data_IF_237627292727
#
_entry.id   IF_237627292727
#
_cell.length_a   1.000
_cell.length_b   1.000
_cell.length_c   1.000
_cell.angle_alpha   90.00
_cell.angle_beta   90.00
_cell.angle_gamma   90.00
#
_symmetry.space_group_name_H-M   'P 1'
#
loop_
_entity.id
_entity.type
_entity.pdbx_description
1 polymer ?
#
# COMPACT_ATOMS: atom_id res chain seq x y z
N UNK A 1 -29.37 -9.33 -16.62
CA UNK A 1 -28.62 -9.64 -15.21
C UNK A 1 -28.55 -8.42 -14.85
N UNK A 2 -28.93 -7.88 -13.52
CA UNK A 2 -28.54 -6.20 -13.41
C UNK A 2 -28.17 -6.25 -12.74
N UNK A 3 -26.41 -5.20 -12.39
CA UNK A 3 -25.38 -5.29 -12.39
C UNK A 3 -25.60 -5.14 -10.54
N UNK A 4 -26.60 -4.04 -9.89
CA UNK A 4 -27.21 -4.09 -8.99
C UNK A 4 -27.76 -5.34 -8.19
N UNK A 5 -28.29 -6.49 -8.52
CA UNK A 5 -28.53 -7.51 -7.98
C UNK A 5 -27.47 -8.19 -7.65
N UNK A 6 -25.95 -8.15 -8.94
CA UNK A 6 -25.25 -9.08 -8.62
C UNK A 6 -24.48 -8.75 -7.09
N UNK A 7 -23.96 -7.00 -7.27
CA UNK A 7 -23.46 -6.70 -6.35
C UNK A 7 -24.35 -7.16 -5.46
N UNK A 8 -25.58 -6.88 -4.75
CA UNK A 8 -26.37 -7.16 -3.64
C UNK A 8 -26.31 -8.32 -2.94
N UNK A 9 -26.47 -9.52 -3.86
CA UNK A 9 -26.08 -11.06 -3.61
C UNK A 9 -24.72 -11.28 -2.94
N UNK A 10 -23.66 -10.20 -3.65
CA UNK A 10 -21.95 -10.72 -3.82
C UNK A 10 -21.73 -9.94 -2.20
N UNK A 11 -22.77 -8.92 -1.87
CA UNK A 11 -22.21 -8.31 -0.55
C UNK A 11 -23.30 -8.95 0.41
N UNK A 12 -24.08 -9.52 0.40
CA UNK A 12 -25.05 -10.52 0.88
C UNK A 12 -24.27 -11.48 1.44
N UNK A 13 -23.63 -12.45 0.61
CA UNK A 13 -22.81 -13.56 0.78
C UNK A 13 -21.36 -12.96 1.91
N UNK A 14 -20.91 -11.88 1.42
CA UNK A 14 -19.72 -11.55 2.26
C UNK A 14 -20.18 -10.65 3.63
N UNK A 15 -21.36 -10.38 3.81
CA UNK A 15 -21.08 -10.23 5.13
C UNK A 15 -21.63 -11.05 6.16
N UNK A 16 -21.74 -11.88 5.87
CA UNK A 16 -21.25 -13.16 7.22
C UNK A 16 -20.10 -12.98 7.27
N UNK A 17 -19.66 -12.64 8.21
CA UNK A 17 -17.93 -12.92 9.35
C UNK A 17 -17.23 -14.16 8.69
N UNK A 18 -18.47 -15.18 8.95
CA UNK A 18 -17.33 -16.36 8.74
C UNK A 18 -16.70 -16.63 7.02
N UNK A 19 -17.93 -16.29 6.04
CA UNK A 19 -16.93 -16.54 4.83
C UNK A 19 -16.10 -14.89 4.66
N UNK A 20 -15.95 -14.47 5.24
CA UNK A 20 -14.39 -13.16 5.01
C UNK A 20 -13.69 -14.11 4.93
N UNK A 21 -12.88 -13.67 3.81
CA UNK A 21 -10.80 -14.57 3.65
C UNK A 21 -10.06 -13.40 4.24
N UNK A 22 -9.64 -14.14 5.15
CA UNK A 22 -8.72 -13.56 5.79
C UNK A 22 -7.33 -13.87 5.19
N UNK A 23 -7.23 -14.75 4.44
CA UNK A 23 -5.41 -15.20 3.77
C UNK A 23 -4.57 -14.38 3.85
N UNK A 24 -5.34 -13.40 3.26
CA UNK A 24 -4.18 -12.45 2.82
C UNK A 24 -3.33 -11.85 3.96
N UNK A 25 -3.95 -12.23 5.37
CA UNK A 25 -3.12 -11.85 6.18
C UNK A 25 -2.23 -13.31 7.08
N UNK A 26 -2.48 -14.03 6.21
CA UNK A 26 -1.59 -15.23 6.87
C UNK A 26 0.15 -14.50 6.28
N UNK A 27 0.94 -15.50 7.64
CA UNK A 27 2.66 -15.09 6.65
C UNK A 27 2.97 -16.08 6.12
N UNK A 28 3.78 -15.39 5.24
CA UNK A 28 4.31 -16.70 3.59
C UNK A 28 5.57 -17.63 4.01
N UNK A 29 6.00 -18.48 3.81
CA UNK A 29 7.22 -19.02 4.35
C UNK A 29 8.20 -18.52 3.49
N UNK A 30 8.28 -17.71 2.54
CA UNK A 30 9.50 -17.12 1.59
C UNK A 30 8.59 -16.14 1.47
N UNK A 31 10.05 -14.83 0.89
CA UNK A 31 10.01 -13.90 -0.18
C UNK A 31 9.25 -14.63 -1.57
N UNK A 32 7.92 -13.27 -1.81
CA UNK A 32 7.33 -13.38 -2.73
C UNK A 32 8.53 -14.33 -4.43
N UNK A 33 7.94 -15.59 -4.43
CA UNK A 33 9.06 -16.42 -5.50
C UNK A 33 9.47 -15.89 -6.75
N UNK A 34 8.40 -14.75 -7.31
CA UNK A 34 8.45 -14.59 -8.90
C UNK A 34 9.13 -13.14 -8.85
N UNK A 35 9.69 -12.69 -7.08
CA UNK A 35 10.64 -11.09 -7.22
C UNK A 35 11.71 -11.66 -6.45
N UNK A 36 12.05 -12.89 -6.01
CA UNK A 36 13.19 -13.16 -4.47
C UNK A 36 13.67 -14.29 -5.23
N UNK A 37 15.09 -14.61 -5.44
CA UNK A 37 15.80 -15.98 -5.45
C UNK A 37 15.94 -16.14 -4.18
N UNK A 38 16.50 -17.79 -4.33
CA UNK A 38 16.73 -18.41 -2.92
C UNK A 38 17.31 -17.78 -2.35
N UNK A 39 18.71 -16.94 -2.48
CA UNK A 39 19.63 -15.98 -1.95
C UNK A 39 19.03 -14.95 -1.04
N UNK A 40 17.28 -14.88 -1.44
CA UNK A 40 16.42 -13.53 -0.86
C UNK A 40 17.32 -11.89 -1.78
N UNK A 41 17.70 -12.78 -2.80
CA UNK A 41 18.14 -11.51 -3.58
C UNK A 41 16.82 -10.83 -4.67
N UNK A 42 17.05 -9.77 -5.18
CA UNK A 42 15.66 -9.25 -5.92
C UNK A 42 16.31 -9.85 -7.45
N UNK A 43 15.13 -10.31 -8.16
CA UNK A 43 15.51 -10.58 -9.53
C UNK A 43 15.86 -9.68 -10.22
N UNK A 44 17.39 -9.74 -11.27
CA UNK A 44 17.91 -8.53 -11.76
C UNK A 44 17.16 -7.90 -12.93
N UNK A 45 15.88 -8.05 -13.75
CA UNK A 45 15.77 -7.79 -14.31
C UNK A 45 14.41 -6.93 -13.63
N UNK A 46 14.11 -7.38 -12.79
CA UNK A 46 13.02 -6.68 -12.07
C UNK A 46 13.69 -5.20 -11.28
N UNK A 47 14.94 -5.73 -10.55
CA UNK A 47 15.40 -4.66 -10.70
C UNK A 47 15.78 -3.37 -11.14
N UNK A 48 16.51 -3.96 -12.45
CA UNK A 48 16.48 -2.83 -13.28
C UNK A 48 15.78 -2.27 -13.78
N UNK A 49 14.11 -2.90 -14.14
CA UNK A 49 12.94 -2.04 -14.69
C UNK A 49 12.41 -1.42 -13.20
N UNK A 50 12.24 -1.57 -12.04
CA UNK A 50 12.72 -0.49 -11.05
C UNK A 50 12.63 0.53 -10.80
N UNK A 51 13.92 0.51 -10.85
CA UNK A 51 14.98 1.09 -11.07
C UNK A 51 14.79 2.37 -12.37
N UNK A 52 14.55 2.10 -13.92
CA UNK A 52 14.35 2.53 -14.24
C UNK A 52 13.07 3.40 -14.28
N UNK A 53 11.99 2.58 -14.34
CA UNK A 53 10.44 3.49 -13.38
C UNK A 53 10.89 4.89 -12.46
N UNK A 54 11.81 4.28 -11.34
CA UNK A 54 11.95 5.22 -10.49
C UNK A 54 12.70 6.76 -11.16
N UNK A 55 14.03 5.92 -11.80
CA UNK A 55 14.65 7.42 -12.57
C UNK A 55 13.56 8.14 -13.46
N UNK A 56 12.95 7.43 -14.08
CA UNK A 56 11.86 8.10 -15.31
C UNK A 56 10.71 9.08 -13.99
N UNK A 57 10.06 8.21 -13.33
CA UNK A 57 9.69 9.57 -12.47
C UNK A 57 10.17 10.26 -12.08
N UNK A 58 11.52 10.48 -11.79
CA UNK A 58 12.37 11.55 -10.44
C UNK A 58 12.82 12.41 -11.50
N UNK A 59 13.06 12.43 -12.85
CA UNK A 59 12.89 12.94 -13.90
C UNK A 59 11.83 14.02 -14.44
N UNK A 60 10.97 13.43 -14.41
CA UNK A 60 9.15 14.23 -14.35
C UNK A 60 9.32 15.25 -13.43
N UNK A 61 9.78 15.01 -12.01
CA UNK A 61 9.74 15.86 -11.09
C UNK A 61 10.37 17.54 -11.73
N UNK A 62 11.18 17.38 -12.37
CA UNK A 62 11.79 18.84 -12.73
C UNK A 62 13.01 18.99 -11.67
N UNK A 63 13.69 18.32 -10.58
CA UNK A 63 14.16 18.42 -9.69
C UNK A 63 15.57 18.21 -9.82
N UNK A 64 16.17 19.11 -10.74
CA UNK A 64 17.32 18.77 -11.81
C UNK A 64 18.71 18.91 -10.75
N UNK A 65 18.91 19.64 -9.66
CA UNK A 65 19.31 20.52 -8.70
C UNK A 65 19.65 19.39 -7.09
N UNK A 66 18.47 18.39 -6.90
CA UNK A 66 18.61 17.23 -5.93
C UNK A 66 19.19 16.14 -6.29
N UNK A 67 19.15 15.52 -5.44
CA UNK A 67 20.26 14.30 -5.30
C UNK A 67 19.26 12.87 -5.28
N UNK A 68 18.79 11.98 -6.35
CA UNK A 68 18.37 10.81 -5.85
C UNK A 68 19.47 9.85 -4.86
N UNK A 69 19.03 9.87 -3.95
CA UNK A 69 19.89 8.92 -3.07
C UNK A 69 20.02 7.63 -2.81
N UNK A 70 19.04 6.94 -3.03
CA UNK A 70 18.45 5.48 -3.12
C UNK A 70 17.14 5.43 -3.68
N UNK A 71 17.23 4.31 -3.94
CA UNK A 71 15.89 3.87 -4.72
C UNK A 71 15.42 2.45 -3.68
N UNK A 72 14.00 2.66 -2.78
CA UNK A 72 13.85 1.22 -2.30
C UNK A 72 13.10 0.54 -2.11
N UNK A 73 12.75 -0.66 -2.28
CA UNK A 73 11.47 -1.72 -2.28
C UNK A 73 11.84 -1.80 -1.03
N UNK A 74 9.75 -1.76 -0.14
CA UNK A 74 9.52 -1.94 1.05
C UNK A 74 7.98 -2.60 0.80
N UNK A 75 7.43 -2.61 1.93
CA UNK A 75 5.71 -3.32 2.25
C UNK A 75 5.69 -4.36 2.25
N UNK A 76 4.79 -5.07 2.03
CA UNK A 76 4.68 -6.62 2.08
C UNK A 76 4.98 -7.61 0.82
N UNK A 77 5.64 -6.74 -0.13
CA UNK A 77 6.49 -7.84 -1.15
C UNK A 77 7.75 -7.96 -0.50
N UNK A 78 8.40 -6.69 0.24
CA UNK A 78 9.66 -6.98 0.12
C UNK A 78 9.62 -7.77 1.85
N UNK A 79 8.83 -8.57 2.13
CA UNK A 79 8.60 -9.25 3.25
C UNK A 79 7.75 -10.13 3.71
N UNK A 80 7.72 -11.59 4.16
CA UNK A 80 6.67 -12.27 5.02
C UNK A 80 4.99 -12.10 4.64
N UNK A 81 4.76 -11.19 4.71
CA UNK A 81 2.81 -10.63 4.84
C UNK A 81 2.56 -10.66 3.18
N UNK A 82 2.85 -10.56 2.61
CA UNK A 82 3.08 -10.41 0.93
C UNK A 82 1.41 -11.64 0.78
N UNK A 83 0.84 -10.89 -0.02
CA UNK A 83 -0.54 -11.95 -0.89
C UNK A 83 -1.20 -11.31 -2.35
N UNK A 84 -2.04 -11.92 -2.84
CA UNK A 84 -2.26 -11.37 -4.17
C UNK A 84 -2.91 -10.38 -4.71
N UNK A 85 -3.36 -9.09 -3.29
CA UNK A 85 -3.47 -8.14 -3.36
C UNK A 85 -2.52 -7.32 -3.02
N UNK A 86 -1.10 -7.81 -2.87
CA UNK A 86 -0.11 -6.64 -2.38
C UNK A 86 0.55 -5.80 -3.89
N UNK A 87 0.86 -4.80 -3.53
CA UNK A 87 1.79 -3.83 -4.85
C UNK A 87 2.99 -3.45 -3.71
N UNK A 88 4.29 -3.27 -5.29
CA UNK A 88 5.22 -3.02 -5.16
C UNK A 88 5.35 -1.73 -4.64
N UNK A 89 5.64 -1.32 -3.68
CA UNK A 89 5.89 -0.12 -2.75
C UNK A 89 7.53 0.70 -3.11
N UNK A 90 7.61 1.33 -4.08
CA UNK A 90 9.01 1.81 -4.42
C UNK A 90 9.13 3.36 -3.87
N UNK A 91 9.76 3.38 -3.08
CA UNK A 91 10.49 4.39 -2.27
C UNK A 91 11.68 4.97 -3.37
N UNK A 92 11.58 6.60 -3.16
CA UNK A 92 12.58 7.35 -4.16
C UNK A 92 13.67 8.45 -3.17
N UNK A 93 14.76 8.17 -2.32
CA UNK A 93 15.34 8.91 -1.22
C UNK A 93 15.72 9.86 -1.62
N UNK A 94 15.47 11.17 -0.97
CA UNK A 94 15.91 12.36 -1.60
C UNK A 94 16.26 12.89 -0.13
N UNK A 95 16.84 14.00 -0.24
CA UNK A 95 17.40 14.99 1.16
C UNK A 95 15.94 16.50 0.45
N UNK A 96 14.65 15.96 1.65
CA UNK A 96 14.21 17.66 1.33
C UNK A 96 14.55 18.90 1.33
N UNK A 97 15.47 18.81 2.13
CA UNK A 97 16.25 20.36 2.80
C UNK A 97 17.13 20.43 0.84
N UNK A 98 17.55 20.04 -0.11
CA UNK A 98 17.49 20.38 -1.29
C UNK A 98 16.63 20.91 -1.82
N UNK A 99 15.49 20.44 -1.97
CA UNK A 99 14.05 20.99 -2.36
C UNK A 99 13.85 22.49 -2.29
N UNK A 100 13.44 22.49 -1.00
CA UNK A 100 13.04 23.61 -0.30
C UNK A 100 13.61 23.83 1.35
N UNK A 101 13.55 24.50 2.14
CA UNK A 101 13.57 24.68 3.34
C UNK A 101 12.34 24.37 4.36
N UNK A 102 11.13 24.77 3.57
CA UNK A 102 9.85 24.13 3.98
C UNK A 102 9.68 23.09 3.76
N UNK A 103 9.87 21.97 4.47
CA UNK A 103 9.88 20.30 4.68
C UNK A 103 8.76 20.39 4.45
N UNK A 104 7.55 20.66 5.08
CA UNK A 104 6.30 20.88 5.29
C UNK A 104 5.61 20.33 3.81
N UNK A 105 5.99 21.89 3.39
CA UNK A 105 5.51 22.03 1.67
C UNK A 105 5.90 21.24 0.84
N UNK A 106 7.46 20.84 0.99
CA UNK A 106 7.58 19.76 -0.03
C UNK A 106 7.26 18.33 0.34
N UNK A 107 6.76 18.29 1.20
CA UNK A 107 6.15 16.58 1.36
C UNK A 107 4.66 16.62 0.97
N UNK A 108 4.38 17.83 1.30
CA UNK A 108 2.47 17.77 0.43
C UNK A 108 2.86 17.90 -0.92
N UNK A 109 3.77 18.75 -1.43
CA UNK A 109 3.81 18.66 -2.94
C UNK A 109 4.29 17.08 -3.56
N UNK A 110 5.38 16.48 -2.99
CA UNK A 110 5.98 15.32 -3.38
C UNK A 110 4.90 14.18 -3.44
N UNK A 111 4.06 14.12 -2.22
CA UNK A 111 3.11 13.52 -1.54
C UNK A 111 2.09 13.52 -2.78
N UNK A 112 1.71 14.74 -3.49
CA UNK A 112 0.19 14.69 -4.38
C UNK A 112 0.81 14.47 -5.61
N UNK A 113 2.26 14.56 -6.03
CA UNK A 113 2.93 14.37 -7.31
C UNK A 113 2.93 12.68 -7.51
N UNK A 114 3.39 11.91 -6.48
CA UNK A 114 3.15 10.49 -5.83
C UNK A 114 1.89 10.09 -6.50
N UNK A 115 0.87 10.36 -6.11
CA UNK A 115 -0.71 10.04 -6.15
C UNK A 115 -1.09 10.35 -7.49
N UNK A 116 -0.62 11.30 -8.38
CA UNK A 116 -0.96 11.56 -9.41
C UNK A 116 -0.14 11.04 -10.69
N UNK A 117 1.15 10.48 -10.43
CA UNK A 117 1.67 9.82 -10.70
C UNK A 117 1.37 8.12 -11.11
N UNK A 118 0.69 7.66 -9.82
CA UNK A 118 0.52 6.28 -9.85
C UNK A 118 -1.08 6.34 -10.25
N UNK A 119 -1.88 7.32 -10.45
CA UNK A 119 -3.21 7.12 -11.06
C UNK A 119 -2.77 7.28 -12.23
N UNK A 120 -2.13 7.47 -13.15
CA UNK A 120 -2.12 7.48 -14.68
C UNK A 120 -1.00 6.69 -14.92
N UNK A 121 -0.03 6.14 -14.57
CA UNK A 121 0.91 4.96 -14.60
C UNK A 121 0.16 3.56 -13.95
N UNK A 122 -0.29 3.09 -14.15
CA UNK A 122 -0.97 1.37 -13.84
C UNK A 122 0.35 0.58 -14.85
N UNK A 123 1.68 0.55 -13.75
CA UNK A 123 2.70 -0.10 -14.16
C UNK A 123 2.44 -1.23 -13.24
N UNK A 124 2.28 -2.80 -14.16
CA UNK A 124 2.18 -4.44 -13.73
C UNK A 124 3.62 -4.94 -13.83
N UNK A 125 4.35 -5.00 -12.88
CA UNK A 125 5.64 -6.47 -12.48
C UNK A 125 5.11 -7.44 -11.91
N UNK A 126 4.96 -8.86 -12.90
CA UNK A 126 4.38 -9.92 -12.40
C UNK A 126 3.12 -10.27 -11.74
N UNK A 127 1.99 -9.39 -12.18
CA UNK A 127 0.84 -8.77 -11.86
C UNK A 127 0.84 -8.06 -10.83
N UNK A 128 1.74 -7.63 -10.03
CA UNK A 128 1.77 -6.58 -9.17
C UNK A 128 1.88 -5.37 -9.83
N UNK A 129 1.00 -4.09 -9.23
CA UNK A 129 0.90 -2.62 -9.47
C UNK A 129 2.28 -1.86 -8.61
N UNK A 130 3.02 -1.26 -9.48
CA UNK A 130 4.13 -0.49 -8.95
C UNK A 130 3.73 0.67 -8.25
N UNK A 131 3.70 0.93 -7.00
CA UNK A 131 3.38 2.62 -6.51
C UNK A 131 4.68 3.40 -6.61
N UNK A 132 5.10 4.35 -6.82
CA UNK A 132 5.87 5.35 -6.54
C UNK A 132 5.70 6.20 -5.63
N UNK A 133 6.80 6.22 -4.74
CA UNK A 133 6.69 7.82 -3.02
C UNK A 133 8.02 8.29 -3.22
N UNK A 134 7.73 9.42 -2.79
CA UNK A 134 9.36 10.51 -2.86
C UNK A 134 9.15 10.52 -0.86
N UNK A 135 10.53 9.45 -0.30
CA UNK A 135 10.53 9.73 1.28
C UNK A 135 11.87 11.04 1.06
N UNK A 136 11.93 11.21 2.42
CA UNK A 136 13.03 11.93 2.96
C UNK A 136 14.19 11.13 3.79
N UNK A 137 15.32 11.47 3.67
CA UNK A 137 16.50 10.48 4.22
C UNK A 137 16.50 10.53 5.05
N UNK A 138 15.96 11.75 5.86
CA UNK A 138 15.70 11.51 7.30
C UNK A 138 14.85 11.16 7.97
N UNK A 139 13.91 10.80 7.22
CA UNK A 139 12.38 9.77 7.55
C UNK A 139 13.08 8.72 8.02
N UNK A 140 12.70 8.02 9.31
CA UNK A 140 12.97 6.43 9.52
C UNK A 140 11.99 5.77 8.66
N UNK A 141 12.91 4.46 8.50
CA UNK A 141 12.23 2.95 7.85
C UNK A 141 11.46 2.90 8.51
N UNK A 142 9.91 2.23 8.30
CA UNK A 142 8.93 1.73 9.40
C UNK A 142 8.70 0.73 8.87
N UNK A 143 9.31 0.25 7.53
CA UNK A 143 8.82 -1.52 7.28
C UNK A 143 9.61 -2.61 7.46
N UNK A 144 9.41 -3.56 7.75
CA UNK A 144 10.30 -4.82 8.30
C UNK A 144 10.94 -5.26 7.63
N UNK A 145 10.62 -4.97 6.35
CA UNK A 145 11.56 -5.63 5.00
C UNK A 145 12.26 -3.86 4.27
N UNK A 146 13.50 -3.53 3.74
CA UNK A 146 13.94 -2.30 2.99
C UNK A 146 15.02 -2.82 2.15
N UNK A 147 14.92 -2.92 0.93
CA UNK A 147 15.67 -3.24 -0.07
C UNK A 147 16.29 -2.78 -0.87
N UNK A 148 17.61 -2.00 -0.97
CA UNK A 148 18.15 -0.70 -2.16
C UNK A 148 17.87 -1.56 -3.39
N UNK A 149 17.02 -0.86 -4.40
CA UNK A 149 17.32 -1.54 -5.46
C UNK A 149 18.39 -0.99 -6.22
N UNK A 150 18.86 0.23 -5.62
CA UNK A 150 19.72 1.12 -6.51
C UNK A 150 20.91 0.30 -6.09
N UNK A 151 21.50 -0.18 -4.86
CA UNK A 151 22.82 -0.77 -4.39
C UNK A 151 22.75 -2.47 -4.60
N UNK A 152 21.30 -3.10 -5.02
CA UNK A 152 21.35 -4.48 -5.01
C UNK A 152 21.18 -5.35 -3.68
N UNK A 153 20.88 -4.82 -2.30
CA UNK A 153 21.02 -5.30 -1.17
C UNK A 153 20.36 -5.29 -0.25
N UNK A 154 19.90 -5.46 0.42
CA UNK A 154 18.90 -5.39 2.14
C UNK A 154 20.20 -4.07 2.83
N UNK A 155 18.98 -3.27 3.07
CA UNK A 155 19.33 -2.19 3.98
C UNK A 155 18.90 -2.99 5.33
N UNK A 156 17.67 -2.98 5.51
CA UNK A 156 17.25 -4.04 6.50
C UNK A 156 16.49 -5.19 6.24
N UNK A 157 17.04 -6.67 6.35
CA UNK A 157 16.25 -8.01 6.28
C UNK A 157 14.71 -7.95 6.54
N UNK A 158 13.82 -8.48 5.98
CA UNK A 158 12.99 -8.78 7.02
C UNK A 158 12.94 -9.89 7.83
N UNK A 159 12.13 -9.52 8.69
CA UNK A 159 11.95 -11.06 10.14
C UNK A 159 10.71 -11.44 9.54
N UNK A 160 10.80 -13.10 9.44
CA UNK A 160 9.91 -13.95 9.61
C UNK A 160 9.08 -13.86 11.04
N UNK A 161 8.17 -12.58 11.25
CA UNK A 161 7.30 -12.86 12.58
C UNK A 161 5.69 -13.36 12.28
N UNK A 162 5.15 -14.18 13.41
CA UNK A 162 3.73 -14.81 13.05
C UNK A 162 3.03 -13.32 14.00
N UNK A 163 2.08 -12.83 13.22
CA UNK A 163 1.80 -11.73 14.00
C UNK A 163 0.63 -12.47 14.73
N UNK A 164 -0.09 -12.03 16.31
CA UNK A 164 -1.05 -12.65 16.90
C UNK A 164 -2.15 -11.96 16.00
N UNK A 165 -2.83 -12.22 15.32
CA UNK A 165 -4.07 -11.70 14.51
C UNK A 165 -5.01 -12.72 15.19
N UNK A 166 -5.95 -11.26 15.81
CA UNK A 166 -7.27 -11.82 16.39
C UNK A 166 -8.28 -12.48 14.86
N UNK A 167 -7.98 -12.90 13.95
CA UNK A 167 -9.37 -13.27 13.13
C UNK A 167 -10.73 -13.20 13.18
N UNK A 168 -10.87 -13.62 14.29
CA UNK A 168 -12.35 -13.23 14.75
C UNK A 168 -12.91 -11.62 15.01
N UNK A 169 -12.17 -11.13 15.43
CA UNK A 169 -12.23 -9.63 15.44
C UNK A 169 -12.40 -8.80 13.87
N UNK A 170 -11.07 -9.48 13.29
CA UNK A 170 -10.50 -8.99 12.11
C UNK A 170 -12.21 -8.68 11.27
N UNK A 171 -12.60 -10.14 11.46
CA UNK A 171 -13.56 -10.69 10.58
C UNK A 171 -15.13 -9.70 10.99
N UNK A 172 -15.22 -9.71 12.15
CA UNK A 172 -16.18 -8.41 13.11
C UNK A 172 -16.20 -7.72 12.52
N UNK A 173 -14.89 -6.68 12.17
CA UNK A 173 -14.81 -5.41 12.12
C UNK A 173 -15.17 -5.50 10.19
N UNK A 174 -14.80 -6.27 9.64
CA UNK A 174 -14.79 -6.24 8.08
C UNK A 174 -16.39 -6.33 8.13
N UNK A 175 -17.21 -7.57 8.41
CA UNK A 175 -18.60 -6.98 8.26
C UNK A 175 -19.16 -6.06 8.57
N UNK A 176 -18.91 -5.65 9.59
CA UNK A 176 -19.13 -4.01 9.69
C UNK A 176 -18.87 -2.53 9.06
N UNK A 177 -17.94 -2.84 8.58
CA UNK A 177 -17.51 -2.18 7.00
C UNK A 177 -18.55 -2.35 5.84
N UNK A 178 -18.83 -3.47 5.73
CA UNK A 178 -19.69 -3.81 4.86
C UNK A 178 -20.62 -3.47 4.95
N UNK A 179 -21.47 -3.62 6.23
CA UNK A 179 -22.92 -2.96 6.45
C UNK A 179 -22.72 -1.67 5.87
N UNK A 180 -21.99 -0.98 6.76
CA UNK A 180 -21.70 0.49 6.40
C UNK A 180 -22.03 1.56 5.16
N UNK A 181 -21.23 0.21 3.93
CA UNK A 181 -21.10 0.59 2.50
C UNK A 181 -22.28 0.02 2.35
N UNK A 182 -22.98 -0.72 2.55
CA UNK A 182 -24.32 -1.45 1.92
C UNK A 182 -25.54 -0.56 2.29
N UNK A 183 -25.42 0.50 3.16
CA UNK A 183 -26.75 1.54 3.90
C UNK A 183 -25.97 2.66 2.71
N UNK A 184 -24.90 2.56 2.75
CA UNK A 184 -24.92 3.95 1.30
C UNK A 184 -25.20 3.51 0.21
N UNK A 185 -24.77 2.04 -0.22
CA UNK A 185 -25.56 2.30 -1.48
C UNK A 185 -27.11 2.00 -1.93
N UNK A 186 -27.80 1.64 -0.35
CA UNK A 186 -28.82 1.56 -0.07
C UNK A 186 -29.73 3.42 0.10
N UNK A 187 -29.41 3.85 0.64
CA UNK A 187 -29.48 5.46 0.27
C UNK A 187 -29.08 6.22 -0.85
N UNK A 188 -27.83 5.53 -1.67
CA UNK A 188 -28.04 6.37 -3.15
C UNK A 188 -28.97 5.20 -4.04
N UNK A 189 -29.38 3.98 -3.97
CA UNK A 189 -30.40 3.57 -4.79
C UNK A 189 -31.89 3.99 -4.80
N UNK A 190 -31.78 4.90 -3.41
CA UNK A 190 -33.42 5.28 -3.19
C UNK A 190 -33.21 6.92 -3.26
N UNK A 191 -32.06 7.20 -3.89
CA UNK A 191 -32.00 8.90 -4.85
C UNK A 191 -31.90 10.04 -3.33
N UNK A 192 -31.57 9.18 -2.04
CA UNK A 192 -31.22 9.88 -0.86
C UNK A 192 -29.09 10.59 -0.90
N UNK A 193 -29.29 11.21 -1.87
CA UNK A 193 -27.40 11.49 -2.36
C UNK A 193 -27.21 12.00 -1.00
N UNK A 194 -27.93 13.26 -0.50
CA UNK A 194 -27.00 13.84 0.62
C UNK A 194 -26.74 12.86 1.70
N UNK A 195 -27.93 12.38 2.12
CA UNK A 195 -27.60 11.06 3.13
C UNK A 195 -26.12 9.94 2.68
N UNK A 196 -26.67 9.79 1.43
CA UNK A 196 -25.45 8.81 1.02
C UNK A 196 -24.34 9.22 0.93
N UNK A 197 -24.02 10.24 0.98
CA UNK A 197 -22.39 11.05 0.55
C UNK A 197 -22.19 11.05 2.21
N UNK A 198 -23.01 11.67 3.34
CA UNK A 198 -22.76 11.63 4.58
C UNK A 198 -21.93 10.52 4.85
N UNK A 199 -22.79 9.39 5.01
CA UNK A 199 -22.45 7.75 5.00
C UNK A 199 -21.27 7.58 4.38
N UNK A 200 -20.84 7.88 3.10
CA UNK A 200 -20.11 7.46 2.61
C UNK A 200 -18.77 8.16 3.35
N UNK A 201 -18.76 9.13 3.47
CA UNK A 201 -17.48 10.13 3.95
C UNK A 201 -17.01 9.35 5.52
N UNK A 202 -18.30 9.44 6.66
CA UNK A 202 -17.77 8.18 7.39
C UNK A 202 -17.19 6.95 7.51
N UNK A 203 -17.82 6.29 6.40
CA UNK A 203 -17.73 4.81 6.40
C UNK A 203 -15.93 5.09 5.71
N UNK A 204 -15.37 6.14 4.79
CA UNK A 204 -14.34 6.23 4.58
C UNK A 204 -12.94 6.78 5.61
N UNK A 205 -13.66 7.34 6.40
CA UNK A 205 -13.10 7.97 7.68
C UNK A 205 -12.93 7.12 8.76
N UNK A 206 -13.73 6.17 9.33
CA UNK A 206 -13.65 4.46 10.09
C UNK A 206 -12.25 4.05 9.22
N UNK A 207 -12.88 3.65 7.79
CA UNK A 207 -11.53 2.70 7.09
C UNK A 207 -10.50 3.20 7.43
N UNK A 208 -10.42 4.84 7.03
CA UNK A 208 -8.58 5.26 7.83
C UNK A 208 -8.62 5.35 8.80
N UNK A 209 -9.39 5.62 10.03
CA UNK A 209 -8.89 5.10 11.26
C UNK A 209 -8.14 3.59 11.53
N UNK A 210 -8.74 2.74 10.85
CA UNK A 210 -8.90 1.12 11.07
C UNK A 210 -7.10 0.99 10.38
N UNK A 211 -6.82 2.08 9.22
CA UNK A 211 -5.38 1.32 8.78
C UNK A 211 -4.63 2.23 9.63
N UNK A 212 -4.97 3.54 10.31
CA UNK A 212 -3.46 3.68 10.67
C UNK A 212 -3.33 2.95 12.42
N UNK A 213 -4.94 2.86 12.99
CA UNK A 213 -4.39 1.88 13.84
C UNK A 213 -3.48 0.28 13.54
N UNK A 214 -3.98 -0.06 12.67
CA UNK A 214 -3.03 -1.21 12.21
C UNK A 214 -1.70 -0.85 12.34
N UNK A 215 -1.18 0.41 11.62
CA UNK A 215 0.01 0.98 11.69
C UNK A 215 0.54 1.12 12.94
N UNK A 216 0.30 1.77 13.63
CA UNK A 216 0.22 2.43 14.49
C UNK A 216 0.59 0.95 15.51
N UNK A 217 -0.11 0.04 15.65
CA UNK A 217 0.47 -1.37 16.59
C UNK A 217 1.65 -2.12 15.67
N UNK A 218 1.55 -2.29 14.77
CA UNK A 218 2.82 -2.69 14.39
C UNK A 218 3.98 -1.77 14.76
N UNK A 219 3.92 -0.77 14.43
CA UNK A 219 5.12 0.57 15.09
C UNK A 219 5.60 0.10 16.78
N UNK A 220 4.25 -0.44 17.77
CA UNK A 220 4.78 -0.57 18.88
C UNK A 220 5.27 -2.04 19.39
N UNK A 221 5.50 -2.82 17.90
CA UNK A 221 6.11 -4.16 18.28
C UNK A 221 7.82 -3.61 17.87
N UNK A 222 8.23 -2.50 17.65
CA UNK A 222 10.07 -2.54 17.43
C UNK A 222 10.20 -2.12 18.40
#
# INVERSE_FOLDING_TARGET
>A
MNLTEEWKRYLEELADPENIDVSSFEVQETLHPELWDASQLLDEEIGDTLYDIAKEYFKNLDLNWVELIDVTLTGSLANYTWSQFSDIDLHLIIDYKQVDENQELVADYLRKSSSLWNRNHKILIKGFEVEVYIQDSNEPHYSGGVYSVKNDQWIETPNREDPQIDFNNVKKKAANMMDDIDEVLKLFTNKEYEQALDEAEKARLKIRKFRQSGLELSLIHI
#
